data_IF_417225305075
#
_entry.id   IF_417225305075
#
_cell.length_a   1.000
_cell.length_b   1.000
_cell.length_c   1.000
_cell.angle_alpha   90.00
_cell.angle_beta   90.00
_cell.angle_gamma   90.00
#
_symmetry.space_group_name_H-M   'P 1'
#
loop_
_entity.id
_entity.type
_entity.pdbx_description
1 polymer ?
#
# COMPACT_ATOMS: atom_id res chain seq x y z
N UNK A 1 12.30 -6.60 -6.80
CA UNK A 1 11.32 -6.75 -7.55
C UNK A 1 9.84 -6.73 -6.62
N UNK A 2 9.05 -6.18 -7.01
CA UNK A 2 7.55 -6.28 -6.01
C UNK A 2 7.05 -7.21 -6.01
N UNK A 3 6.49 -8.61 -5.47
CA UNK A 3 6.12 -10.03 -5.33
C UNK A 3 4.37 -9.51 -6.23
N UNK A 4 4.47 -10.74 -7.18
CA UNK A 4 3.38 -11.07 -8.25
C UNK A 4 2.28 -11.48 -7.09
N UNK A 5 2.09 -11.72 -6.07
CA UNK A 5 0.80 -12.07 -5.09
C UNK A 5 0.66 -10.73 -4.58
N UNK A 6 1.21 -9.62 -4.19
CA UNK A 6 1.07 -8.38 -4.25
C UNK A 6 0.43 -7.88 -5.02
N UNK A 7 0.61 -8.13 -6.55
CA UNK A 7 0.26 -7.11 -7.53
C UNK A 7 -0.89 -7.64 -8.11
N UNK A 8 -0.86 -9.08 -7.93
CA UNK A 8 -2.28 -9.42 -9.09
C UNK A 8 -2.20 -11.58 -7.67
N UNK A 9 -3.30 -11.08 -7.15
CA UNK A 9 -3.57 -12.30 -5.84
C UNK A 9 -4.18 -13.11 -6.16
N UNK A 10 -4.38 -14.37 -6.10
CA UNK A 10 -5.61 -15.44 -6.14
C UNK A 10 -6.55 -15.14 -5.19
N UNK A 11 -5.86 -15.08 -4.25
CA UNK A 11 -6.30 -14.71 -2.76
C UNK A 11 -6.17 -13.60 -1.80
N UNK A 12 -6.95 -12.94 -1.13
CA UNK A 12 -6.62 -11.82 -0.29
C UNK A 12 -7.01 -11.96 0.97
N UNK A 13 -6.70 -11.97 2.44
CA UNK A 13 -7.34 -11.71 3.54
C UNK A 13 -7.40 -10.96 4.22
N UNK A 14 -8.47 -10.28 4.66
CA UNK A 14 -8.92 -8.73 5.50
C UNK A 14 -8.68 -9.44 6.80
N UNK A 15 -7.16 -9.23 7.22
CA UNK A 15 -7.39 -9.00 9.26
C UNK A 15 -7.47 -8.22 9.64
N UNK A 16 -8.52 -8.34 10.56
CA UNK A 16 -9.37 -6.57 11.45
C UNK A 16 -10.62 -6.37 10.88
N UNK A 17 -11.18 -7.41 10.00
CA UNK A 17 -12.86 -6.95 8.63
C UNK A 17 -13.58 -6.66 9.78
N UNK A 18 -14.44 -5.80 9.52
CA UNK A 18 -15.34 -5.30 10.42
C UNK A 18 -16.75 -5.23 9.48
N UNK A 19 -17.55 -5.64 10.00
CA UNK A 19 -18.90 -5.27 9.50
C UNK A 19 -19.43 -3.28 9.76
N UNK A 20 -18.82 -2.52 10.02
CA UNK A 20 -18.65 -1.08 10.25
C UNK A 20 -17.68 -0.84 9.35
N UNK A 21 -18.48 -0.20 8.10
CA UNK A 21 -17.54 0.54 6.89
C UNK A 21 -16.77 1.61 7.39
N UNK A 22 -17.60 2.44 8.39
CA UNK A 22 -16.79 3.58 8.48
C UNK A 22 -15.42 3.15 9.51
N UNK A 23 -14.86 2.13 9.91
CA UNK A 23 -13.31 1.54 10.83
C UNK A 23 -12.45 1.09 9.10
N UNK A 24 -11.47 0.96 9.57
CA UNK A 24 -10.59 0.70 8.15
C UNK A 24 -10.34 -0.47 7.22
N UNK A 25 -11.01 -1.91 8.20
CA UNK A 25 -10.99 -3.39 7.75
C UNK A 25 -12.31 -3.47 7.26
N UNK A 26 -13.39 -2.61 7.89
CA UNK A 26 -15.25 -2.95 7.61
C UNK A 26 -14.52 -1.78 5.76
N UNK A 27 -14.41 -0.57 5.66
CA UNK A 27 -13.98 0.28 4.72
C UNK A 27 -13.29 -0.74 3.47
N UNK A 28 -12.03 -1.55 3.86
CA UNK A 28 -11.06 -2.46 2.87
C UNK A 28 -12.38 -3.32 2.55
N UNK A 29 -12.23 -4.21 2.89
CA UNK A 29 -13.50 -5.08 3.02
C UNK A 29 -14.88 -4.53 1.83
N UNK A 30 -15.64 -3.64 2.14
CA UNK A 30 -16.45 -3.39 1.34
C UNK A 30 -16.06 -3.03 -0.46
N UNK A 31 -14.40 -2.00 -0.03
CA UNK A 31 -13.73 -1.75 -1.59
C UNK A 31 -13.88 -2.98 -2.09
N UNK A 32 -12.92 -3.98 -1.46
CA UNK A 32 -12.58 -5.31 -2.30
C UNK A 32 -13.45 -5.82 -2.71
N UNK A 33 -14.71 -6.32 -2.27
CA UNK A 33 -15.92 -6.52 -2.44
C UNK A 33 -16.45 -6.39 -3.64
N UNK A 34 -16.47 -4.58 -4.03
CA UNK A 34 -16.79 -4.05 -4.83
C UNK A 34 -16.14 -3.55 -5.70
N UNK A 35 -14.96 -4.10 -5.88
CA UNK A 35 -13.72 -4.08 -7.01
C UNK A 35 -13.60 -5.05 -7.82
N UNK A 36 -13.04 -5.08 -9.14
CA UNK A 36 -12.82 -6.29 -10.18
C UNK A 36 -12.30 -7.14 -9.79
N UNK A 37 -12.20 -7.78 -8.48
CA UNK A 37 -11.51 -8.63 -8.20
C UNK A 37 -12.21 -9.94 -8.16
N UNK A 38 -11.53 -11.07 -8.74
CA UNK A 38 -12.16 -12.45 -9.19
C UNK A 38 -11.53 -13.36 -8.36
N UNK A 39 -10.40 -13.04 -7.78
CA UNK A 39 -9.93 -14.05 -6.58
C UNK A 39 -11.04 -14.47 -5.49
N UNK A 40 -10.47 -15.23 -4.46
CA UNK A 40 -11.23 -15.55 -3.42
C UNK A 40 -10.74 -14.45 -2.23
N UNK A 41 -11.97 -14.01 -1.30
CA UNK A 41 -12.20 -12.97 -0.33
C UNK A 41 -12.07 -13.96 0.98
N UNK A 42 -11.18 -13.57 1.96
CA UNK A 42 -11.21 -14.05 3.07
C UNK A 42 -11.09 -13.15 4.72
N UNK A 43 -11.92 -13.50 5.57
CA UNK A 43 -11.87 -12.26 6.68
C UNK A 43 -11.96 -12.85 7.53
N UNK A 44 -11.19 -11.90 8.61
CA UNK A 44 -10.22 -12.52 10.40
C UNK A 44 -11.03 -11.37 10.98
N UNK A 45 -11.39 -12.01 11.87
CA UNK A 45 -12.46 -10.90 13.55
C UNK A 45 -12.24 -12.41 14.44
N UNK A 46 -11.91 -11.69 15.76
CA UNK A 46 -11.83 -12.65 16.60
C UNK A 46 -13.39 -12.78 16.78
N UNK A 47 -13.87 -12.06 17.06
CA UNK A 47 -15.84 -11.77 17.79
C UNK A 47 -17.06 -11.99 16.46
N UNK A 48 -16.30 -12.36 15.26
CA UNK A 48 -17.46 -12.53 13.80
C UNK A 48 -17.51 -14.34 13.62
N UNK A 49 -18.43 -14.33 13.27
CA UNK A 49 -18.32 -15.54 12.07
C UNK A 49 -18.45 -15.15 10.75
N UNK A 50 -19.34 -13.73 9.99
CA UNK A 50 -19.36 -13.47 9.05
C UNK A 50 -19.16 -11.77 9.10
N UNK A 51 -18.40 -11.30 7.98
CA UNK A 51 -18.64 -9.88 7.84
C UNK A 51 -18.97 -9.71 6.65
N UNK A 52 -19.64 -8.48 6.25
CA UNK A 52 -20.35 -8.51 4.67
C UNK A 52 -20.18 -9.13 3.72
N UNK A 53 -21.55 -10.86 4.55
CA UNK A 53 -21.54 -11.92 3.58
C UNK A 53 -20.44 -12.41 3.63
N UNK A 54 -19.29 -12.32 3.77
CA UNK A 54 -18.03 -13.41 3.62
C UNK A 54 -18.07 -13.68 5.10
N UNK A 55 -17.81 -15.07 4.95
CA UNK A 55 -16.96 -16.03 6.23
C UNK A 55 -15.74 -15.58 6.83
N UNK A 56 -16.27 -15.41 7.63
CA UNK A 56 -14.76 -14.77 9.05
C UNK A 56 -14.30 -16.22 9.77
N UNK A 57 -12.92 -16.16 9.70
CA UNK A 57 -12.19 -17.01 10.29
C UNK A 57 -12.12 -16.39 12.18
N UNK A 58 -11.51 -16.88 12.86
CA UNK A 58 -11.49 -16.27 14.25
C UNK A 58 -9.96 -15.87 14.55
N UNK A 59 -9.75 -16.76 13.88
CA UNK A 59 -7.57 -16.50 13.92
C UNK A 59 -7.26 -16.72 12.62
N UNK A 60 -5.72 -16.47 12.46
CA UNK A 60 -5.25 -16.23 11.34
C UNK A 60 -4.91 -17.91 10.93
N UNK A 61 -4.60 -18.61 12.07
CA UNK A 61 -4.11 -20.22 12.05
C UNK A 61 -5.40 -20.89 11.27
N UNK A 62 -6.50 -20.42 11.27
CA UNK A 62 -7.50 -21.19 10.57
C UNK A 62 -8.10 -20.35 9.19
N UNK A 63 -6.90 -19.93 8.55
CA UNK A 63 -7.35 -19.68 7.17
C UNK A 63 -6.88 -20.83 5.97
N UNK A 64 -7.11 -20.89 5.06
CA UNK A 64 -6.66 -21.59 4.15
C UNK A 64 -4.96 -20.73 3.49
N UNK A 65 -4.06 -21.38 2.66
CA UNK A 65 -3.11 -20.67 2.08
C UNK A 65 -3.79 -19.42 1.48
N UNK A 66 -3.18 -18.27 1.57
CA UNK A 66 -3.71 -16.77 0.84
C UNK A 66 -2.64 -15.93 0.02
N UNK A 67 -2.39 -15.44 -0.94
CA UNK A 67 -1.67 -14.91 -1.46
C UNK A 67 -1.47 -13.54 -0.91
N UNK A 68 -2.27 -12.39 -0.85
CA UNK A 68 -2.50 -11.34 -0.43
C UNK A 68 -2.57 -10.84 1.39
N UNK A 69 -2.06 -10.51 2.00
CA UNK A 69 -2.70 -9.97 3.10
C UNK A 69 -2.95 -8.86 3.56
N UNK A 70 -4.40 -8.23 4.17
CA UNK A 70 -4.46 -6.65 4.34
C UNK A 70 -4.60 -6.17 5.66
N UNK A 71 -3.52 -5.63 6.28
CA UNK A 71 -3.74 -6.37 7.87
C UNK A 71 -4.28 -4.39 8.10
N UNK A 72 -5.50 -4.64 9.19
CA UNK A 72 -5.92 -3.50 9.95
C UNK A 72 -6.30 -3.50 11.11
N UNK A 73 -5.34 -4.15 11.98
CA UNK A 73 -4.82 -4.38 13.64
C UNK A 73 -4.14 -3.82 14.55
N UNK A 74 -3.88 -3.25 15.37
CA UNK A 74 -3.38 -2.87 16.82
C UNK A 74 -1.63 -3.36 16.02
N UNK A 75 -0.60 -2.76 16.16
CA UNK A 75 0.99 -2.51 15.74
C UNK A 75 0.97 -3.65 16.17
N UNK A 76 1.25 -3.80 17.57
CA UNK A 76 1.72 -4.73 18.60
C UNK A 76 1.27 -6.32 18.20
N UNK A 77 -0.10 -6.49 17.36
CA UNK A 77 -0.43 -7.78 17.01
C UNK A 77 0.37 -8.12 15.47
N UNK A 78 0.76 -7.43 15.09
CA UNK A 78 1.30 -7.78 13.47
C UNK A 78 2.18 -8.42 13.41
N UNK A 79 3.57 -8.12 14.39
CA UNK A 79 4.27 -9.11 13.37
C UNK A 79 4.31 -10.93 14.04
N UNK A 80 3.90 -11.00 14.86
CA UNK A 80 3.06 -12.02 15.38
C UNK A 80 2.03 -12.92 14.01
N UNK A 81 0.95 -11.91 13.67
CA UNK A 81 -0.28 -12.31 12.41
C UNK A 81 0.64 -12.56 11.12
N UNK A 82 2.01 -11.44 10.85
CA UNK A 82 2.43 -11.80 9.67
C UNK A 82 3.14 -12.58 9.71
N UNK A 83 3.97 -13.30 11.08
CA UNK A 83 4.87 -14.60 10.76
C UNK A 83 3.83 -15.31 10.52
N UNK A 84 2.98 -15.84 11.06
CA UNK A 84 2.01 -17.02 10.58
C UNK A 84 1.36 -16.98 9.00
N UNK A 85 1.03 -15.74 8.86
CA UNK A 85 0.69 -15.88 7.12
C UNK A 85 1.46 -16.18 6.44
N UNK A 86 2.87 -15.17 6.68
CA UNK A 86 4.20 -15.66 6.11
C UNK A 86 4.47 -17.05 5.95
N UNK A 87 4.88 -17.96 7.04
CA UNK A 87 4.91 -19.19 7.17
C UNK A 87 4.60 -20.04 6.91
N UNK A 88 3.00 -20.30 7.59
CA UNK A 88 2.13 -21.52 7.88
C UNK A 88 0.96 -20.76 6.69
N UNK A 89 0.81 -19.94 5.72
CA UNK A 89 -0.19 -19.31 4.87
C UNK A 89 0.08 -19.22 3.35
N UNK A 90 1.92 -18.98 3.37
CA UNK A 90 2.53 -19.01 1.93
C UNK A 90 1.79 -17.57 1.69
N UNK A 91 1.56 -16.83 2.35
CA UNK A 91 1.27 -15.13 2.29
C UNK A 91 2.46 -14.31 1.12
N UNK A 92 2.75 -13.85 0.62
CA UNK A 92 4.06 -12.72 -0.29
C UNK A 92 3.56 -11.53 -0.19
N UNK A 93 2.21 -11.27 -0.62
CA UNK A 93 1.54 -9.90 -0.56
C UNK A 93 1.41 -9.59 0.58
N UNK A 94 1.94 -7.99 1.41
CA UNK A 94 1.45 -7.45 2.54
C UNK A 94 0.67 -6.58 2.22
N UNK A 95 -0.32 -5.71 2.55
CA UNK A 95 -0.74 -4.16 2.80
C UNK A 95 -0.82 -4.10 4.43
N UNK A 96 -0.39 -3.36 4.76
CA UNK A 96 -0.58 -3.20 7.18
C UNK A 96 -0.79 -1.13 6.60
N UNK A 97 -2.19 -1.51 6.86
CA UNK A 97 -3.06 0.45 6.86
C UNK A 97 -2.69 1.05 8.48
N UNK A 98 -2.38 0.26 9.74
CA UNK A 98 -2.64 0.01 10.72
C UNK A 98 -1.52 1.27 10.87
N UNK A 99 -1.63 2.39 11.96
CA UNK A 99 -0.37 3.21 12.46
C UNK A 99 -0.05 2.65 13.65
N UNK A 100 1.37 3.22 14.47
CA UNK A 100 1.68 2.34 15.65
C UNK A 100 3.28 1.94 15.93
N UNK A 101 3.69 2.34 14.18
CA UNK A 101 5.36 1.39 13.80
C UNK A 101 6.17 2.90 14.13
N UNK A 102 7.20 2.74 13.23
CA UNK A 102 8.13 3.71 13.18
C UNK A 102 7.77 5.17 13.51
N UNK A 103 6.80 5.83 12.81
CA UNK A 103 6.51 7.55 12.78
C UNK A 103 6.12 7.42 14.56
N UNK A 104 5.53 6.78 15.32
CA UNK A 104 5.37 6.86 16.33
C UNK A 104 6.46 6.44 17.62
N UNK A 105 7.27 5.80 18.20
CA UNK A 105 8.32 5.43 18.93
C UNK A 105 9.06 4.44 18.62
N UNK A 106 10.47 4.13 19.52
CA UNK A 106 11.17 3.01 19.14
C UNK A 106 10.55 1.71 18.86
N UNK A 107 9.76 1.18 19.91
CA UNK A 107 8.81 -0.02 19.70
C UNK A 107 7.91 -0.44 18.65
N UNK A 108 7.65 0.34 18.16
CA UNK A 108 7.03 0.43 16.71
C UNK A 108 7.87 0.35 15.55
N UNK A 109 9.33 0.98 15.55
CA UNK A 109 9.82 0.58 15.22
C UNK A 109 10.33 -0.68 15.17
N UNK A 110 10.58 -1.27 16.33
CA UNK A 110 11.09 -2.63 16.38
C UNK A 110 10.07 -3.82 15.61
N UNK A 111 8.89 -3.22 15.52
CA UNK A 111 7.42 -4.30 15.39
C UNK A 111 7.87 -4.02 13.60
N UNK A 112 8.21 -2.68 13.19
CA UNK A 112 8.25 -2.93 11.57
C UNK A 112 9.84 -3.66 11.39
N UNK A 113 10.51 -3.60 11.78
CA UNK A 113 11.78 -4.50 11.30
C UNK A 113 11.50 -5.77 11.36
N UNK A 114 10.97 -6.01 12.52
CA UNK A 114 10.84 -7.69 12.94
C UNK A 114 9.28 -8.19 11.00
N UNK A 115 8.17 -7.61 11.32
CA UNK A 115 7.87 -7.37 10.07
C UNK A 115 8.24 -7.67 8.82
N UNK A 116 9.34 -6.51 8.56
CA UNK A 116 10.32 -6.27 7.36
C UNK A 116 11.01 -7.96 6.85
N UNK A 117 11.67 -8.36 8.22
CA UNK A 117 12.89 -9.15 8.07
C UNK A 117 11.94 -10.90 8.03
N UNK A 118 10.63 -10.92 8.65
CA UNK A 118 9.77 -11.81 8.01
C UNK A 118 9.48 -12.22 6.74
N UNK A 119 8.61 -10.66 5.88
CA UNK A 119 8.88 -10.74 4.82
C UNK A 119 9.83 -11.10 3.62
N UNK A 120 11.25 -10.78 4.16
CA UNK A 120 12.24 -11.01 3.37
C UNK A 120 12.42 -12.54 3.13
N UNK A 121 12.22 -13.33 4.55
CA UNK A 121 12.67 -14.43 4.58
C UNK A 121 11.84 -15.44 3.68
N UNK A 122 10.52 -15.08 3.28
CA UNK A 122 10.13 -15.99 2.39
C UNK A 122 9.35 -15.16 0.85
N UNK A 123 10.89 -14.16 0.38
CA UNK A 123 10.52 -12.99 -0.77
C UNK A 123 9.19 -12.38 -0.80
N UNK A 124 8.53 -12.16 0.39
CA UNK A 124 7.27 -11.15 -0.07
C UNK A 124 7.53 -9.41 -0.63
N UNK A 125 6.59 -9.08 -0.55
CA UNK A 125 6.43 -7.55 -0.16
C UNK A 125 5.32 -6.85 0.39
N UNK A 126 6.09 -5.86 1.00
CA UNK A 126 5.12 -5.00 1.89
C UNK A 126 4.76 -3.71 1.86
N UNK A 127 3.46 -3.44 1.79
CA UNK A 127 3.24 -1.66 1.62
C UNK A 127 2.95 -1.36 2.68
N UNK A 128 3.15 -0.09 3.33
CA UNK A 128 3.29 0.47 4.25
C UNK A 128 4.07 -0.45 5.28
N UNK A 129 4.09 0.19 6.62
CA UNK A 129 2.79 0.14 7.20
C UNK A 129 2.28 1.93 7.57
N UNK A 130 1.04 2.20 8.15
CA UNK A 130 0.66 3.51 7.96
C UNK A 130 0.42 4.11 6.78
N UNK A 131 -0.22 3.55 5.98
CA UNK A 131 -0.92 3.83 4.66
C UNK A 131 -2.57 4.01 4.63
N UNK A 132 -3.12 4.23 3.16
CA UNK A 132 -4.07 4.11 2.74
C UNK A 132 -4.63 2.77 2.11
N UNK A 133 -3.57 2.34 1.73
CA UNK A 133 -3.18 0.83 1.09
C UNK A 133 -2.90 0.98 -0.83
N UNK A 134 -2.81 0.06 -1.12
CA UNK A 134 -2.70 -0.08 -2.32
C UNK A 134 -4.11 -0.05 -3.93
N UNK A 135 -4.26 0.19 -4.59
CA UNK A 135 -5.34 -0.37 -5.70
C UNK A 135 -4.60 -0.44 -7.38
N UNK A 136 -4.99 -1.37 -7.60
CA UNK A 136 -4.96 -1.58 -9.09
C UNK A 136 -6.08 -1.96 -10.03
N UNK A 137 -5.79 -2.55 -11.17
CA UNK A 137 -6.82 -2.95 -12.23
C UNK A 137 -7.57 -4.30 -11.84
N UNK A 138 -6.61 -4.77 -10.89
CA UNK A 138 -6.55 -6.16 -10.37
C UNK A 138 -7.96 -6.56 -8.82
N UNK A 139 -7.55 -5.35 -7.83
CA UNK A 139 -8.51 -5.53 -6.57
C UNK A 139 -7.91 -3.57 -5.93
N UNK A 140 -9.06 -3.65 -5.31
CA UNK A 140 -8.99 -2.44 -4.53
C UNK A 140 -8.82 -2.89 -2.94
N UNK A 141 -6.70 -2.87 -2.20
CA UNK A 141 -7.30 -2.96 -0.99
C UNK A 141 -6.60 -1.81 -0.18
N UNK A 142 -7.48 -0.65 -0.40
CA UNK A 142 -7.80 0.70 0.16
C UNK A 142 -8.82 0.83 1.11
N UNK A 143 -8.38 1.65 1.88
CA UNK A 143 -9.69 2.13 2.97
C UNK A 143 -10.43 3.06 2.55
N UNK A 144 -9.92 3.79 1.80
CA UNK A 144 -9.94 5.18 1.70
C UNK A 144 -10.92 5.46 0.46
N UNK A 145 -12.03 6.17 0.70
CA UNK A 145 -13.21 6.36 -0.46
C UNK A 145 -13.45 7.85 -0.92
N UNK A 146 -13.71 8.23 -2.65
CA UNK A 146 -14.63 7.07 -3.63
C UNK A 146 -13.42 6.71 -4.11
N UNK A 147 -13.98 5.00 -4.55
CA UNK A 147 -12.49 4.45 -5.42
C UNK A 147 -12.40 5.33 -6.99
N UNK A 148 -10.95 5.53 -7.12
CA UNK A 148 -11.12 5.55 -8.72
C UNK A 148 -11.44 5.38 -9.64
N UNK A 149 -11.96 5.71 -10.75
CA UNK A 149 -11.81 5.23 -12.40
C UNK A 149 -10.73 4.92 -12.62
N UNK A 150 -10.41 3.16 -12.85
CA UNK A 150 -9.36 2.63 -13.21
C UNK A 150 -9.22 2.49 -14.26
N UNK A 151 -8.16 2.99 -15.19
CA UNK A 151 -8.02 3.17 -16.65
C UNK A 151 -6.43 2.16 -17.26
N UNK A 152 -6.29 1.52 -17.87
CA UNK A 152 -4.90 1.38 -17.96
C UNK A 152 -4.21 2.19 -18.73
N UNK A 153 -4.56 3.18 -19.14
CA UNK A 153 -3.72 4.69 -19.96
C UNK A 153 -3.98 6.07 -18.63
N UNK A 154 -4.72 5.64 -17.45
CA UNK A 154 -4.92 6.74 -16.38
C UNK A 154 -3.53 6.31 -15.53
N UNK A 155 -3.44 7.65 -15.04
CA UNK A 155 -2.39 7.95 -14.29
C UNK A 155 -1.61 6.83 -13.18
N UNK A 156 -0.83 6.52 -13.19
CA UNK A 156 -0.05 5.80 -12.09
C UNK A 156 0.72 6.67 -10.93
N UNK A 157 -0.34 6.78 -9.98
CA UNK A 157 0.25 7.94 -8.48
C UNK A 157 0.81 7.07 -7.33
N UNK A 158 1.87 7.78 -6.76
CA UNK A 158 3.09 6.92 -6.04
C UNK A 158 3.04 8.17 -5.06
N UNK A 159 2.41 7.69 -3.46
CA UNK A 159 2.60 8.84 -2.39
C UNK A 159 3.05 8.04 -1.36
N UNK A 160 3.89 9.01 -0.33
CA UNK A 160 4.46 8.61 1.08
C UNK A 160 3.01 8.82 1.85
N UNK A 161 2.64 10.00 1.66
CA UNK A 161 1.20 10.27 2.91
C UNK A 161 -0.03 10.06 2.11
N UNK A 162 -0.82 9.38 3.28
CA UNK A 162 -2.41 8.89 2.84
C UNK A 162 -3.37 9.99 3.06
N UNK A 163 -2.98 10.92 3.89
CA UNK A 163 -4.15 11.94 3.67
C UNK A 163 -3.78 12.60 1.92
N UNK A 164 -2.71 13.10 1.80
CA UNK A 164 -2.12 13.81 0.37
C UNK A 164 -2.75 12.21 -0.66
N UNK A 165 -3.15 11.39 -0.56
CA UNK A 165 -3.01 10.46 -1.47
C UNK A 165 -4.59 10.95 -1.98
N UNK A 166 -5.67 10.77 -0.80
CA UNK A 166 -7.44 11.00 -0.76
C UNK A 166 -7.50 12.33 -1.56
N UNK A 167 -6.26 13.73 -0.99
CA UNK A 167 -7.02 14.99 -1.75
C UNK A 167 -6.69 14.95 -2.97
N UNK A 168 -5.45 14.45 -3.44
CA UNK A 168 -4.88 14.73 -4.87
C UNK A 168 -6.12 13.59 -5.68
N UNK A 169 -6.20 12.55 -4.94
CA UNK A 169 -7.29 11.03 -5.58
C UNK A 169 -8.65 11.95 -6.15
N UNK A 170 -9.49 12.32 -5.13
CA UNK A 170 -10.58 13.09 -5.20
C UNK A 170 -10.65 14.14 -5.97
N UNK A 171 -9.62 15.24 -6.00
CA UNK A 171 -9.34 16.34 -6.97
C UNK A 171 -8.98 15.98 -8.12
N UNK A 172 -8.46 14.83 -8.77
CA UNK A 172 -8.18 14.60 -9.84
C UNK A 172 -9.23 13.93 -10.44
N UNK A 173 -10.53 12.91 -9.71
CA UNK A 173 -11.78 12.42 -10.44
C UNK A 173 -12.38 13.85 -10.54
N UNK A 174 -12.97 14.61 -9.75
CA UNK A 174 -13.62 15.61 -10.08
C UNK A 174 -13.66 16.71 -11.12
N UNK A 175 -12.49 16.74 -11.55
CA UNK A 175 -11.52 17.05 -13.00
C UNK A 175 -11.56 15.90 -13.75
N UNK A 176 -12.35 14.90 -14.04
CA UNK A 176 -11.91 13.80 -14.84
C UNK A 176 -10.70 12.91 -15.28
N UNK A 177 -9.70 12.78 -14.17
CA UNK A 177 -8.61 12.22 -13.83
C UNK A 177 -8.74 11.09 -14.08
N UNK A 178 -8.49 9.96 -14.63
CA UNK A 178 -8.60 8.46 -14.42
C UNK A 178 -6.75 7.76 -13.97
N UNK A 179 -7.15 7.30 -13.01
CA UNK A 179 -6.16 6.00 -12.49
C UNK A 179 -5.72 4.72 -13.24
N UNK A 180 -4.59 4.11 -13.28
CA UNK A 180 -4.09 2.79 -13.46
C UNK A 180 -3.51 2.18 -12.41
N UNK A 181 -3.08 3.16 -11.01
CA UNK A 181 -2.71 2.69 -9.93
C UNK A 181 -2.84 3.40 -8.92
N UNK A 182 -2.54 3.20 -7.54
CA UNK A 182 -2.67 4.30 -6.79
C UNK A 182 -1.88 3.36 -5.72
N UNK A 183 -0.56 4.18 -5.64
CA UNK A 183 0.33 3.53 -4.38
C UNK A 183 0.41 4.11 -3.15
N UNK A 184 -0.10 3.92 -1.81
CA UNK A 184 0.05 4.55 -0.77
C UNK A 184 1.15 4.10 0.27
N UNK A 185 2.49 4.15 -0.05
CA UNK A 185 3.83 3.60 0.40
C UNK A 185 3.67 3.82 1.72
N UNK A 186 3.08 4.72 2.53
CA UNK A 186 2.98 5.12 4.08
C UNK A 186 4.62 4.93 4.45
N UNK A 187 4.76 4.81 5.53
CA UNK A 187 6.29 4.58 6.41
C UNK A 187 7.59 4.19 5.22
N UNK A 188 6.75 3.43 4.02
CA UNK A 188 8.08 2.66 3.72
C UNK A 188 8.77 2.20 3.75
N UNK A 189 8.39 0.75 4.90
CA UNK A 189 9.41 -0.19 5.73
C UNK A 189 10.11 -1.18 4.70
N UNK A 190 9.41 -1.17 3.78
CA UNK A 190 10.14 -2.37 2.64
C UNK A 190 10.11 -1.93 1.43
N UNK A 191 8.81 -1.79 0.80
CA UNK A 191 8.60 -0.90 -0.48
C UNK A 191 8.24 0.80 -0.60
N UNK A 192 9.35 1.41 -1.01
CA UNK A 192 9.02 2.69 -0.92
C UNK A 192 8.66 3.73 -2.69
N UNK A 193 8.78 4.65 -2.85
CA UNK A 193 8.56 5.18 -4.14
C UNK A 193 9.56 4.76 -5.11
N UNK A 194 10.77 4.81 -4.92
CA UNK A 194 11.62 4.23 -5.84
C UNK A 194 11.83 2.51 -6.37
N UNK A 195 11.41 1.95 -5.28
CA UNK A 195 10.95 0.45 -5.72
C UNK A 195 9.50 0.27 -6.43
N UNK A 196 8.78 1.40 -6.49
CA UNK A 196 7.46 1.04 -7.26
C UNK A 196 7.53 1.71 -8.54
N UNK A 197 9.08 2.82 -8.77
CA UNK A 197 9.41 3.47 -10.21
C UNK A 197 10.31 2.09 -10.89
N UNK A 198 10.66 1.59 -10.23
CA UNK A 198 11.69 0.76 -10.34
C UNK A 198 10.66 -0.43 -11.27
N UNK A 199 9.22 -0.89 -10.60
CA UNK A 199 8.54 -1.94 -11.04
C UNK A 199 7.89 -1.74 -12.09
N UNK A 200 7.26 -0.32 -12.22
CA UNK A 200 6.65 0.41 -13.58
C UNK A 200 7.88 0.91 -14.52
N UNK A 201 9.27 0.80 -14.31
CA UNK A 201 9.90 0.95 -15.68
C UNK A 201 10.62 -0.37 -15.76
N UNK A 202 10.45 -1.59 -14.80
CA UNK A 202 11.21 -3.01 -15.66
C UNK A 202 10.03 -3.72 -16.25
N UNK A 203 8.73 -3.15 -15.99
CA UNK A 203 7.19 -3.78 -16.47
C UNK A 203 6.73 -3.05 -17.43
N UNK A 204 7.57 -1.81 -18.01
CA UNK A 204 6.80 -0.86 -18.58
C UNK A 204 6.75 -1.64 -20.15
N UNK A 205 5.50 -1.88 -20.83
CA UNK A 205 5.33 -1.85 -22.08
C UNK A 205 4.69 -0.63 -22.79
N UNK A 206 5.30 -0.32 -23.83
CA UNK A 206 4.21 0.58 -24.38
C UNK A 206 3.11 0.99 -25.13
N UNK A 207 2.16 -0.07 -25.13
CA UNK A 207 0.91 -0.19 -25.27
C UNK A 207 -0.18 -0.41 -24.24
N UNK A 208 0.69 -0.87 -23.58
CA UNK A 208 -0.57 -1.07 -22.50
C UNK A 208 -0.28 -0.80 -21.38
N UNK A 209 0.87 -0.13 -20.89
CA UNK A 209 1.52 0.74 -19.58
C UNK A 209 1.11 2.40 -19.47
N UNK A 210 0.72 3.02 -18.28
CA UNK A 210 0.60 4.04 -18.28
C UNK A 210 1.52 5.02 -18.56
N UNK A 211 1.54 6.23 -19.35
CA UNK A 211 2.41 7.44 -19.70
C UNK A 211 2.11 8.15 -18.81
N UNK A 212 1.77 8.72 -17.53
CA UNK A 212 1.64 9.61 -16.54
C UNK A 212 1.87 9.25 -15.06
N UNK A 213 2.82 9.32 -14.55
CA UNK A 213 3.02 9.03 -13.54
C UNK A 213 3.30 10.40 -12.48
N UNK A 214 2.67 10.44 -11.57
CA UNK A 214 2.31 11.20 -10.34
C UNK A 214 3.27 11.00 -9.01
N UNK A 215 3.83 11.58 -8.39
CA UNK A 215 4.37 11.41 -7.38
C UNK A 215 4.21 12.62 -6.48
N UNK A 216 4.11 11.85 -4.58
CA UNK A 216 4.30 12.62 -3.86
C UNK A 216 4.91 11.70 -2.61
N UNK A 217 6.36 12.59 -2.24
CA UNK A 217 6.84 11.99 -1.53
C UNK A 217 7.40 13.21 0.05
N UNK A 218 7.27 12.44 1.00
CA UNK A 218 8.32 13.06 2.17
C UNK A 218 9.54 12.92 2.38
N UNK A 219 9.59 11.48 2.09
CA UNK A 219 10.92 10.92 2.43
C UNK A 219 11.82 10.51 0.87
N UNK A 220 12.99 10.10 0.80
CA UNK A 220 13.36 9.13 -0.44
C UNK A 220 14.44 8.13 0.52
N UNK A 221 14.23 6.86 0.03
CA UNK A 221 15.24 6.45 0.56
C UNK A 221 15.99 5.85 0.13
N UNK A 222 16.33 5.98 -1.61
CA UNK A 222 17.70 5.87 -2.05
C UNK A 222 17.07 6.61 -3.64
N UNK A 223 17.68 7.81 -3.77
CA UNK A 223 17.49 8.51 -4.34
C UNK A 223 18.21 8.19 -5.78
N UNK A 224 19.69 7.42 -5.48
CA UNK A 224 20.17 7.08 -6.96
C UNK A 224 18.93 6.12 -7.90
N UNK A 225 18.31 5.18 -7.35
CA UNK A 225 17.21 4.44 -7.72
C UNK A 225 16.01 5.18 -8.17
N UNK A 226 15.66 6.04 -7.44
CA UNK A 226 14.73 6.80 -7.87
C UNK A 226 15.04 8.03 -9.46
N UNK A 227 16.20 8.40 -9.22
CA UNK A 227 16.21 9.48 -10.46
C UNK A 227 17.04 8.00 -11.70
N UNK A 228 17.48 7.31 -11.24
CA UNK A 228 17.85 5.92 -12.25
C UNK A 228 15.77 5.34 -13.43
N UNK A 229 15.21 5.49 -12.22
CA UNK A 229 14.10 5.08 -13.02
C UNK A 229 13.46 5.64 -13.24
N UNK A 230 13.40 6.76 -12.40
CA UNK A 230 12.53 7.61 -13.43
C UNK A 230 12.98 9.05 -14.91
N UNK A 231 14.84 8.88 -14.93
CA UNK A 231 15.15 8.72 -16.32
C UNK A 231 14.62 7.85 -17.00
N UNK A 232 14.71 6.48 -17.38
CA UNK A 232 14.59 5.50 -17.99
C UNK A 232 13.19 5.59 -18.13
N UNK A 233 12.27 5.58 -16.91
CA UNK A 233 10.54 5.77 -17.84
C UNK A 233 10.88 7.18 -18.86
N UNK A 234 11.32 7.92 -18.38
CA UNK A 234 11.02 9.56 -19.07
C UNK A 234 11.61 9.35 -20.50
N UNK A 235 12.90 8.13 -21.02
CA UNK A 235 13.40 7.66 -22.38
C UNK A 235 12.26 6.85 -22.31
N UNK A 236 11.72 6.25 -21.98
CA UNK A 236 10.39 5.56 -22.63
C UNK A 236 9.08 6.69 -23.34
N UNK A 237 8.90 7.69 -23.10
CA UNK A 237 8.15 8.83 -23.32
C UNK A 237 6.68 9.06 -22.00
N UNK A 238 7.22 8.31 -20.65
CA UNK A 238 6.24 8.34 -19.67
C UNK A 238 6.45 9.95 -19.10
N UNK A 239 5.81 10.81 -18.37
CA UNK A 239 5.59 11.92 -18.33
C UNK A 239 5.74 12.33 -16.47
N UNK A 240 6.57 12.56 -15.77
CA UNK A 240 6.62 12.54 -14.13
C UNK A 240 6.23 13.66 -13.75
N UNK A 241 5.31 13.68 -12.83
CA UNK A 241 5.17 14.99 -12.41
C UNK A 241 5.76 14.42 -10.76
N UNK A 242 6.01 15.38 -10.06
CA UNK A 242 6.75 14.89 -8.88
C UNK A 242 6.57 16.06 -7.96
N UNK A 243 6.18 16.22 -6.79
CA UNK A 243 5.83 16.88 -5.40
C UNK A 243 7.17 16.72 -4.38
N UNK A 244 8.38 17.31 -3.81
CA UNK A 244 8.58 16.69 -2.88
C UNK A 244 8.35 18.05 -1.61
N UNK A 245 7.64 17.18 -0.44
CA UNK A 245 7.12 17.79 0.78
C UNK A 245 8.41 18.17 1.65
N UNK A 246 8.46 19.42 2.46
CA UNK A 246 9.23 19.14 3.33
C UNK A 246 10.40 20.13 2.69
N UNK A 247 10.92 20.92 1.63
CA UNK A 247 11.68 21.64 1.20
C UNK A 247 12.08 22.90 1.67
N UNK A 248 11.17 23.76 2.52
CA UNK A 248 11.16 24.76 3.40
C UNK A 248 10.98 24.14 5.36
N UNK A 249 11.72 25.17 5.41
CA UNK A 249 12.26 25.20 7.14
C UNK A 249 10.38 24.91 7.89
N UNK A 250 9.62 25.66 7.33
CA UNK A 250 8.19 25.21 7.66
C UNK A 250 7.96 23.83 7.60
N UNK A 251 7.46 23.37 6.38
CA UNK A 251 7.77 22.00 5.09
C UNK A 251 8.07 20.93 6.54
N UNK A 252 9.64 21.23 6.81
CA UNK A 252 10.21 20.73 7.49
C UNK A 252 9.57 20.09 8.99
N UNK A 253 9.36 21.27 9.70
CA UNK A 253 8.60 21.12 10.82
C UNK A 253 7.06 20.70 10.86
N UNK A 254 6.47 20.86 9.72
CA UNK A 254 5.33 20.11 9.17
C UNK A 254 5.43 18.86 9.05
N UNK A 255 6.28 17.93 8.58
CA UNK A 255 6.67 17.20 7.73
C UNK A 255 7.19 15.92 8.95
N UNK A 256 8.15 16.73 10.46
CA UNK A 256 8.66 16.03 10.81
C UNK A 256 7.09 15.64 12.21
N UNK A 257 6.23 16.85 12.30
CA UNK A 257 5.58 16.19 13.30
C UNK A 257 4.48 15.26 12.66
N UNK A 258 4.38 15.06 11.41
CA UNK A 258 3.46 13.72 10.84
C UNK A 258 3.90 12.48 10.54
N UNK A 259 5.07 12.66 10.43
CA UNK A 259 5.65 10.90 10.49
C UNK A 259 7.10 10.76 11.45
N UNK A 260 7.60 11.55 12.29
CA UNK A 260 8.65 11.56 13.13
C UNK A 260 9.81 11.40 12.11
N UNK A 261 10.08 11.67 10.81
CA UNK A 261 10.99 12.05 9.63
C UNK A 261 11.64 13.50 9.69
N UNK A 262 12.86 13.60 9.97
CA UNK A 262 13.58 14.83 9.71
C UNK A 262 13.63 14.22 8.09
N UNK A 263 13.14 15.89 7.95
CA UNK A 263 13.46 16.12 6.26
C UNK A 263 14.59 16.60 6.11
N UNK A 264 15.75 16.22 5.44
CA UNK A 264 17.24 16.33 5.56
C UNK A 264 17.21 17.15 3.85
N UNK A 265 17.80 18.18 3.95
CA UNK A 265 17.79 19.01 2.34
C UNK A 265 18.96 18.47 1.60
N UNK A 266 18.69 17.13 1.30
CA UNK A 266 19.80 16.67 0.03
C UNK A 266 19.48 16.62 -1.15
#
# INVERSE_FOLDING_TARGET
MIAKELLNPKSIAVIGASGDTQKPGGSILRNLLNSNFKGEVYTVNPKETEVQGVKCYQKVEDLPQVDCAIIAIAAKFCPATVNTLAFEKGTKGFIIVSAGFSEENEQGAEFERQIVETINKVGGSLIGPNCTGFLNRNYCGAFDSPIPTLDPHGVDFVTGSGATAVFIKEYGMTNGLTFNSVWAVGNSAQVGIEDVLEHLDTTFDPETSSRVIMIYMEKIGNPQKLLKHSRSLINKGCRIAAIKSGGSAAGSRAASSHTGALATDD
#
